data_IF_061158000789
#
_entry.id   IF_061158000789
#
_cell.length_a   1.000
_cell.length_b   1.000
_cell.length_c   1.000
_cell.angle_alpha   90.00
_cell.angle_beta   90.00
_cell.angle_gamma   90.00
#
_symmetry.space_group_name_H-M   'P 1'
#
loop_
_entity.id
_entity.type
_entity.pdbx_description
1 polymer ?
#
# COMPACT_ATOMS: atom_id res chain seq x y z
N UNK A 1 -25.04 -21.69 8.25
CA UNK A 1 -23.36 -21.59 8.38
C UNK A 1 -22.85 -22.17 7.51
N UNK A 2 -22.87 -23.78 6.83
CA UNK A 2 -21.72 -23.88 6.07
C UNK A 2 -22.75 -23.66 4.39
N UNK A 3 -23.80 -23.15 4.18
CA UNK A 3 -24.67 -22.84 2.70
C UNK A 3 -24.03 -21.69 2.26
N UNK A 4 -23.60 -20.74 2.95
CA UNK A 4 -22.89 -19.18 2.34
C UNK A 4 -21.59 -19.30 2.09
N UNK A 5 -20.44 -20.41 2.68
CA UNK A 5 -19.40 -20.70 2.54
C UNK A 5 -18.86 -21.49 1.22
N UNK A 6 -19.88 -22.70 1.53
CA UNK A 6 -19.92 -23.29 0.10
C UNK A 6 -20.53 -22.44 -1.36
N UNK A 7 -21.13 -21.72 -1.01
CA UNK A 7 -22.01 -20.75 -1.83
C UNK A 7 -21.11 -20.17 -2.86
N UNK A 8 -19.92 -19.43 -1.86
CA UNK A 8 -18.86 -18.60 -2.47
C UNK A 8 -17.52 -19.82 -2.59
N UNK A 9 -17.44 -21.06 -2.51
CA UNK A 9 -16.73 -21.95 -3.02
C UNK A 9 -16.60 -22.52 -3.98
N UNK A 10 -18.24 -23.18 -4.69
CA UNK A 10 -18.66 -24.06 -5.90
C UNK A 10 -18.80 -22.07 -7.17
N UNK A 11 -19.07 -20.82 -7.00
CA UNK A 11 -19.42 -20.20 -7.56
C UNK A 11 -18.12 -18.55 -7.88
N UNK A 12 -17.43 -19.12 -6.92
CA UNK A 12 -16.60 -17.95 -6.89
C UNK A 12 -15.18 -18.53 -7.46
N UNK A 13 -15.00 -19.30 -6.35
CA UNK A 13 -13.44 -19.74 -5.76
C UNK A 13 -12.65 -20.82 -7.27
N UNK A 14 -13.96 -21.86 -6.84
CA UNK A 14 -13.70 -23.33 -8.31
C UNK A 14 -13.77 -22.57 -9.66
N UNK A 15 -14.61 -21.93 -10.11
CA UNK A 15 -14.67 -21.05 -11.22
C UNK A 15 -13.48 -20.13 -11.51
N UNK A 16 -13.00 -19.59 -10.69
CA UNK A 16 -11.50 -18.62 -10.80
C UNK A 16 -10.40 -19.90 -10.87
N UNK A 17 -10.60 -21.14 -10.59
CA UNK A 17 -9.41 -21.53 -10.55
C UNK A 17 -8.79 -22.16 -12.18
N UNK A 18 -10.13 -22.22 -12.90
CA UNK A 18 -9.16 -22.60 -14.86
C UNK A 18 -9.06 -20.94 -15.16
N UNK A 19 -9.50 -19.91 -14.80
CA UNK A 19 -9.13 -18.55 -15.23
C UNK A 19 -7.89 -18.53 -14.76
N UNK A 20 -7.67 -18.08 -13.45
CA UNK A 20 -6.40 -18.51 -12.85
C UNK A 20 -5.02 -19.10 -13.93
N UNK A 21 -5.36 -20.39 -14.08
CA UNK A 21 -4.89 -21.51 -14.95
C UNK A 21 -3.98 -21.06 -16.60
N UNK A 22 -5.26 -20.51 -16.67
CA UNK A 22 -5.02 -19.84 -18.26
C UNK A 22 -4.63 -18.68 -18.40
N UNK A 23 -4.48 -17.52 -16.90
CA UNK A 23 -3.28 -16.42 -16.59
C UNK A 23 -2.24 -16.84 -16.75
N UNK A 24 -1.89 -17.49 -15.69
CA UNK A 24 -0.85 -18.01 -15.67
C UNK A 24 0.14 -18.53 -16.89
N UNK A 25 -0.86 -19.81 -17.19
CA UNK A 25 0.02 -20.36 -18.49
C UNK A 25 0.27 -19.40 -19.73
N UNK A 26 -0.47 -17.92 -19.52
CA UNK A 26 -0.52 -17.54 -20.79
C UNK A 26 0.75 -16.54 -20.48
N UNK A 27 1.01 -15.81 -19.31
CA UNK A 27 1.84 -14.97 -18.93
C UNK A 27 2.09 -13.34 -19.63
N UNK A 28 3.20 -13.01 -19.28
CA UNK A 28 3.48 -11.43 -19.87
C UNK A 28 4.17 -11.72 -21.00
N UNK A 29 4.49 -10.53 -21.92
CA UNK A 29 5.68 -9.83 -22.69
C UNK A 29 5.86 -9.28 -22.29
N UNK A 30 7.41 -8.79 -21.64
CA UNK A 30 8.32 -8.33 -21.44
C UNK A 30 9.51 -7.89 -22.63
N UNK A 31 9.74 -6.67 -22.25
CA UNK A 31 11.00 -6.27 -23.66
C UNK A 31 12.30 -6.23 -22.33
N UNK A 32 12.91 -7.04 -22.46
CA UNK A 32 14.20 -7.02 -21.57
C UNK A 32 15.23 -5.88 -21.97
N UNK A 33 15.20 -5.42 -23.10
CA UNK A 33 16.44 -4.24 -24.11
C UNK A 33 16.03 -3.40 -22.48
N UNK A 34 14.85 -2.67 -22.55
CA UNK A 34 13.93 -1.74 -22.13
C UNK A 34 14.90 -1.57 -20.35
N UNK A 35 14.69 -2.63 -20.10
CA UNK A 35 15.05 -3.46 -18.53
C UNK A 35 16.53 -3.01 -18.36
N UNK A 36 17.37 -3.98 -19.09
CA UNK A 36 18.90 -3.94 -19.02
C UNK A 36 19.23 -2.43 -19.42
N UNK A 37 19.17 -1.69 -20.21
CA UNK A 37 19.22 -0.25 -20.28
C UNK A 37 18.91 0.70 -18.92
N UNK A 38 17.55 0.29 -18.98
CA UNK A 38 17.09 0.60 -17.46
C UNK A 38 18.04 0.00 -16.06
N UNK A 39 18.51 -0.22 -15.88
CA UNK A 39 19.47 -0.84 -14.95
C UNK A 39 20.96 -0.52 -15.07
N UNK A 40 21.21 -0.14 -16.44
CA UNK A 40 22.54 0.53 -16.28
C UNK A 40 22.52 2.06 -15.57
N UNK A 41 21.31 2.83 -16.33
CA UNK A 41 21.46 4.37 -15.85
C UNK A 41 21.05 4.37 -14.38
N UNK A 42 20.52 3.16 -13.84
CA UNK A 42 19.90 3.08 -11.97
C UNK A 42 21.74 3.13 -11.71
N UNK A 43 22.29 2.01 -12.50
CA UNK A 43 23.97 1.83 -12.04
C UNK A 43 24.53 2.86 -11.32
N UNK A 44 24.45 3.67 -12.36
CA UNK A 44 25.50 4.41 -12.82
C UNK A 44 24.68 5.88 -11.37
N UNK A 45 23.68 5.90 -11.21
CA UNK A 45 22.97 6.97 -9.94
C UNK A 45 22.98 6.19 -8.92
N UNK A 46 23.47 4.99 -8.68
CA UNK A 46 23.63 4.51 -7.50
C UNK A 46 24.50 4.65 -6.64
N UNK A 47 25.83 4.71 -7.55
CA UNK A 47 27.64 4.69 -7.45
C UNK A 47 27.58 6.94 -7.20
N UNK A 48 26.81 7.15 -7.94
CA UNK A 48 26.16 8.56 -7.34
C UNK A 48 26.15 9.42 -6.41
N UNK A 49 25.25 8.03 -5.66
CA UNK A 49 24.28 8.29 -4.24
C UNK A 49 25.59 7.70 -3.43
N UNK A 50 26.06 6.55 -3.45
CA UNK A 50 26.71 6.15 -2.48
C UNK A 50 28.01 7.07 -2.46
N UNK A 51 29.29 7.69 -3.18
CA UNK A 51 29.82 8.50 -2.96
C UNK A 51 29.26 10.14 -2.55
N UNK A 52 27.94 10.29 -2.34
CA UNK A 52 27.35 11.10 -2.08
C UNK A 52 27.00 11.19 -1.06
N UNK A 53 26.32 10.13 -0.29
CA UNK A 53 26.32 9.61 1.24
C UNK A 53 27.97 9.66 1.82
N UNK A 54 28.94 9.01 1.43
CA UNK A 54 30.14 8.91 1.95
C UNK A 54 30.86 10.27 1.85
N UNK A 55 30.44 11.39 1.65
CA UNK A 55 30.59 12.70 1.24
C UNK A 55 30.01 13.64 2.70
N UNK A 56 28.84 13.27 2.95
CA UNK A 56 28.34 13.32 4.21
C UNK A 56 28.35 12.85 5.16
N UNK A 57 28.56 11.73 5.49
CA UNK A 57 29.26 10.70 6.46
C UNK A 57 30.86 11.22 6.90
N UNK A 58 31.46 11.29 5.55
CA UNK A 58 32.48 11.43 6.05
C UNK A 58 33.75 10.27 6.00
N UNK A 59 32.85 9.13 5.56
CA UNK A 59 33.87 7.87 5.77
C UNK A 59 32.58 7.15 4.63
N UNK A 60 33.28 5.95 4.10
CA UNK A 60 32.81 5.08 3.54
C UNK A 60 32.11 3.76 4.48
N UNK A 61 30.70 3.67 4.31
CA UNK A 61 30.24 2.36 4.80
C UNK A 61 29.03 1.73 3.90
N UNK A 62 28.02 0.98 3.85
CA UNK A 62 27.64 0.07 3.00
C UNK A 62 26.18 0.63 3.20
N UNK A 63 25.87 1.35 2.44
CA UNK A 63 24.39 2.01 2.54
C UNK A 63 22.90 0.84 2.54
N UNK A 64 23.18 -0.13 2.84
CA UNK A 64 22.33 -1.81 2.34
C UNK A 64 22.45 -2.12 3.62
N UNK A 65 23.48 -2.24 4.84
CA UNK A 65 23.67 -2.18 5.69
C UNK A 65 22.79 -1.38 7.21
N UNK A 66 21.47 -2.02 7.75
CA UNK A 66 21.02 -1.16 8.72
C UNK A 66 21.73 -0.73 9.83
N UNK A 67 22.82 -2.00 9.73
CA UNK A 67 23.60 -1.90 11.12
C UNK A 67 24.91 -0.89 11.12
N UNK A 68 25.32 -0.42 10.18
CA UNK A 68 26.68 0.53 9.63
C UNK A 68 25.86 1.80 9.79
N UNK A 69 24.25 1.77 9.13
CA UNK A 69 23.94 3.12 8.46
C UNK A 69 23.66 3.51 10.35
N UNK A 70 23.09 2.60 11.45
CA UNK A 70 22.52 3.08 12.40
C UNK A 70 23.56 3.59 13.05
N UNK A 71 24.93 3.08 12.96
CA UNK A 71 26.17 3.99 13.88
C UNK A 71 26.35 4.91 13.12
N UNK A 72 26.34 5.21 11.97
CA UNK A 72 26.71 6.62 11.24
C UNK A 72 25.69 7.46 11.59
N UNK A 73 24.19 7.55 11.53
CA UNK A 73 23.40 7.99 11.88
C UNK A 73 23.45 8.76 13.15
N UNK A 74 23.22 7.26 13.59
CA UNK A 74 22.61 7.79 16.00
C UNK A 74 23.89 7.77 16.84
N UNK A 75 25.20 7.16 16.56
CA UNK A 75 26.65 7.23 16.78
C UNK A 75 27.58 8.30 16.69
N UNK A 76 27.96 8.48 14.97
CA UNK A 76 28.51 9.67 14.96
C UNK A 76 28.40 10.95 14.56
N UNK A 77 26.91 10.74 13.68
CA UNK A 77 26.23 11.93 13.55
C UNK A 77 25.66 12.32 14.84
N UNK A 78 25.43 11.73 15.83
CA UNK A 78 24.34 11.88 17.04
C UNK A 78 23.07 12.32 16.81
N UNK A 79 22.33 11.99 15.43
CA UNK A 79 21.26 12.08 15.56
C UNK A 79 20.19 11.28 16.70
N UNK A 80 19.00 11.68 17.35
CA UNK A 80 18.45 11.24 18.20
C UNK A 80 17.80 10.36 17.28
N UNK A 81 17.03 8.97 17.94
CA UNK A 81 16.52 8.02 17.31
C UNK A 81 14.77 8.21 17.22
N UNK A 82 13.99 8.33 16.51
CA UNK A 82 12.86 8.43 17.04
C UNK A 82 11.83 7.24 17.28
N UNK A 83 12.03 6.15 16.60
CA UNK A 83 11.95 4.69 16.76
C UNK A 83 12.83 3.68 17.12
N UNK A 84 12.59 2.91 17.72
CA UNK A 84 13.30 1.78 18.12
C UNK A 84 12.29 0.59 17.41
N UNK A 85 13.31 -0.89 17.17
CA UNK A 85 12.79 -1.65 16.79
C UNK A 85 12.64 -2.69 17.59
N UNK A 86 11.81 -3.68 17.41
CA UNK A 86 11.15 -4.66 18.31
C UNK A 86 12.16 -5.27 19.50
N UNK A 87 13.64 -5.36 18.92
CA UNK A 87 14.89 -5.76 19.21
C UNK A 87 15.69 -4.61 20.32
N UNK A 88 15.09 -3.58 20.46
CA UNK A 88 15.21 -2.26 20.97
C UNK A 88 16.37 -1.71 20.22
N UNK A 89 16.67 -2.07 18.85
CA UNK A 89 18.07 -0.91 18.20
C UNK A 89 16.94 0.21 17.73
N UNK A 90 17.91 1.22 17.47
CA UNK A 90 17.39 2.34 16.45
C UNK A 90 16.79 2.04 15.40
N UNK A 91 15.59 2.84 14.98
CA UNK A 91 14.76 2.08 13.26
C UNK A 91 15.68 3.12 12.37
N UNK A 92 15.70 2.25 11.55
CA UNK A 92 16.15 2.91 10.03
C UNK A 92 15.35 2.97 8.64
N UNK A 93 14.17 2.09 9.74
CA UNK A 93 12.97 2.53 8.67
C UNK A 93 12.62 3.41 7.48
N UNK A 94 12.02 3.13 6.34
CA UNK A 94 11.30 4.23 4.97
C UNK A 94 11.02 5.56 5.81
N UNK A 95 9.82 4.92 6.95
CA UNK A 95 8.94 6.17 7.70
C UNK A 95 9.52 6.81 8.47
N UNK A 96 10.84 6.12 9.37
CA UNK A 96 11.72 6.88 9.84
C UNK A 96 12.96 8.00 9.63
N UNK A 97 13.58 7.50 8.10
CA UNK A 97 13.96 7.84 6.80
C UNK A 97 13.24 8.77 6.35
N UNK A 98 12.22 9.08 6.51
CA UNK A 98 10.92 9.88 5.97
C UNK A 98 11.17 11.26 6.57
N UNK A 99 11.66 11.21 8.17
CA UNK A 99 10.85 12.14 9.21
C UNK A 99 12.06 12.85 9.60
N UNK A 100 13.15 11.64 9.46
CA UNK A 100 14.65 12.48 9.57
C UNK A 100 15.14 13.27 8.40
N UNK A 101 14.69 12.92 7.09
CA UNK A 101 15.60 13.80 6.03
C UNK A 101 14.48 15.24 5.96
N UNK A 102 13.72 15.66 6.93
CA UNK A 102 13.29 16.75 7.06
C UNK A 102 14.47 17.78 7.72
N UNK A 103 15.16 17.02 8.14
CA UNK A 103 16.18 18.06 9.10
C UNK A 103 17.56 17.60 8.43
N UNK A 104 17.62 16.39 8.23
CA UNK A 104 19.26 16.05 7.38
C UNK A 104 19.45 15.48 6.48
N UNK A 105 20.58 15.75 5.44
CA UNK A 105 20.51 16.00 4.05
C UNK A 105 20.98 13.87 4.21
N UNK A 106 21.84 13.10 4.56
CA UNK A 106 21.67 11.71 4.51
C UNK A 106 20.78 10.74 4.35
N UNK A 107 19.94 10.59 5.27
CA UNK A 107 18.48 10.21 5.17
C UNK A 107 17.77 10.24 3.79
N UNK A 108 18.07 11.59 3.50
CA UNK A 108 17.35 11.87 1.94
C UNK A 108 17.88 11.31 0.44
N UNK A 109 19.46 10.56 1.05
CA UNK A 109 20.49 10.18 0.25
C UNK A 109 20.21 8.97 0.19
N UNK A 110 19.92 8.25 1.37
CA UNK A 110 19.58 6.57 2.25
C UNK A 110 18.24 6.37 1.21
N UNK A 111 17.27 7.09 1.21
CA UNK A 111 15.91 6.76 1.07
C UNK A 111 15.94 6.27 -0.83
N UNK A 112 16.88 8.13 -1.37
CA UNK A 112 16.71 7.48 -2.67
C UNK A 112 17.42 6.49 -3.38
N UNK A 113 18.66 6.31 -2.50
CA UNK A 113 19.44 5.27 -2.77
C UNK A 113 18.50 3.92 -2.73
N UNK A 114 18.14 3.45 -1.37
CA UNK A 114 17.46 2.24 -1.00
C UNK A 114 16.12 2.36 -2.01
N UNK A 115 15.84 3.34 -2.96
CA UNK A 115 14.77 2.93 -3.41
C UNK A 115 15.16 2.46 -4.85
N UNK A 116 16.15 3.05 -5.30
CA UNK A 116 16.48 2.27 -6.78
C UNK A 116 17.31 1.37 -6.22
N UNK A 117 18.08 0.68 -5.30
CA UNK A 117 18.37 -0.32 -5.44
C UNK A 117 17.83 -1.47 -4.95
N UNK A 118 16.11 -1.08 -4.88
CA UNK A 118 14.92 -2.37 -4.71
C UNK A 118 14.88 -2.50 -6.05
N UNK A 119 14.40 -1.10 -6.66
CA UNK A 119 14.08 -1.21 -8.03
C UNK A 119 14.56 -2.11 -9.17
N UNK A 120 16.21 -1.77 -8.89
CA UNK A 120 17.22 -2.90 -9.52
C UNK A 120 17.02 -4.01 -9.25
N UNK A 121 17.17 -4.66 -8.15
CA UNK A 121 17.65 -6.02 -7.64
C UNK A 121 16.33 -6.69 -7.64
N UNK A 122 15.00 -5.89 -7.85
CA UNK A 122 13.54 -6.78 -7.42
C UNK A 122 12.71 -7.18 -8.98
N UNK A 123 13.27 -5.81 -9.50
CA UNK A 123 12.69 -5.44 -11.17
C UNK A 123 13.58 -5.60 -12.31
N UNK A 124 14.53 -4.83 -12.73
CA UNK A 124 15.23 -4.63 -13.75
C UNK A 124 16.31 -5.63 -14.20
N UNK A 125 16.85 -6.14 -12.84
CA UNK A 125 18.09 -7.11 -12.90
C UNK A 125 17.26 -8.47 -12.92
N UNK A 126 16.07 -8.81 -12.13
CA UNK A 126 15.65 -10.12 -11.97
C UNK A 126 14.66 -11.04 -13.63
N UNK A 127 13.48 -9.82 -13.75
CA UNK A 127 12.65 -10.05 -14.67
C UNK A 127 12.80 -10.48 -16.29
N UNK A 128 13.99 -10.36 -16.19
CA UNK A 128 14.93 -10.53 -17.56
C UNK A 128 15.19 -11.82 -17.81
N UNK A 129 15.94 -12.03 -16.60
CA UNK A 129 15.86 -13.82 -16.08
C UNK A 129 15.07 -14.68 -15.69
N UNK A 130 13.55 -14.08 -15.97
CA UNK A 130 12.14 -14.79 -15.33
C UNK A 130 11.61 -14.80 -16.66
N UNK A 131 12.47 -14.84 -18.04
CA UNK A 131 11.74 -15.42 -19.26
C UNK A 131 11.77 -16.46 -19.69
N UNK A 132 10.62 -17.20 -19.63
CA UNK A 132 10.50 -18.95 -19.89
C UNK A 132 11.12 -18.86 -21.56
N UNK A 133 11.99 -19.52 -21.92
CA UNK A 133 13.00 -19.76 -22.90
C UNK A 133 11.87 -20.27 -23.98
N UNK A 134 10.90 -21.15 -23.69
CA UNK A 134 9.50 -21.81 -24.32
C UNK A 134 8.71 -20.75 -24.96
N UNK A 135 8.55 -19.86 -24.29
CA UNK A 135 7.25 -18.89 -24.19
C UNK A 135 7.59 -17.42 -24.60
N UNK A 136 8.95 -17.37 -24.23
CA UNK A 136 9.41 -15.91 -24.26
C UNK A 136 8.71 -14.56 -23.71
N UNK A 137 7.79 -15.18 -22.11
CA UNK A 137 6.97 -14.59 -21.66
C UNK A 137 7.35 -14.73 -20.34
N UNK A 138 7.19 -13.63 -19.22
CA UNK A 138 7.07 -13.98 -17.38
C UNK A 138 5.76 -14.93 -16.97
N UNK A 139 5.81 -15.71 -16.54
CA UNK A 139 4.93 -16.32 -16.02
C UNK A 139 4.81 -16.44 -14.57
N UNK A 140 3.87 -15.41 -14.06
CA UNK A 140 3.26 -15.68 -12.42
C UNK A 140 2.73 -17.01 -11.75
N UNK A 141 2.65 -16.98 -10.31
CA UNK A 141 1.77 -18.12 -10.05
C UNK A 141 1.01 -17.08 -8.88
N UNK A 142 -0.09 -16.89 -9.23
CA UNK A 142 -1.32 -16.60 -8.08
C UNK A 142 -1.62 -17.19 -7.41
N UNK A 143 -1.88 -16.95 -5.86
CA UNK A 143 -1.81 -17.92 -4.93
C UNK A 143 -3.58 -17.29 -4.40
N UNK A 144 -4.50 -18.69 -4.50
CA UNK A 144 -5.80 -18.27 -3.82
C UNK A 144 -6.18 -18.44 -2.87
N UNK A 145 -5.39 -18.93 -1.75
CA UNK A 145 -5.41 -19.63 -0.62
C UNK A 145 -4.91 -18.62 0.24
N UNK A 146 -3.92 -18.48 0.49
CA UNK A 146 -2.78 -17.48 0.95
C UNK A 146 -3.13 -16.63 1.95
N UNK A 147 -3.73 -15.21 1.81
CA UNK A 147 -4.35 -14.15 2.11
C UNK A 147 -5.61 -14.05 3.05
N UNK A 148 -5.77 -13.27 4.08
CA UNK A 148 -6.82 -13.73 5.29
C UNK A 148 -7.87 -13.01 4.75
N UNK A 149 -7.80 -11.97 3.62
CA UNK A 149 -8.92 -11.24 3.35
C UNK A 149 -9.67 -11.99 1.65
N UNK A 150 -9.07 -13.06 1.07
CA UNK A 150 -9.66 -13.59 0.39
C UNK A 150 -8.87 -12.62 -0.76
N UNK A 151 -7.75 -11.91 -0.93
CA UNK A 151 -6.75 -11.25 -2.28
C UNK A 151 -6.33 -12.71 -2.85
N UNK A 152 -5.86 -12.14 -4.09
CA UNK A 152 -4.85 -13.07 -4.65
C UNK A 152 -3.87 -12.23 -3.92
N UNK A 153 -2.76 -13.22 -4.33
CA UNK A 153 -1.62 -12.76 -3.75
C UNK A 153 -0.74 -12.85 -5.32
N UNK A 154 0.72 -12.71 -5.78
CA UNK A 154 1.34 -13.15 -6.87
C UNK A 154 2.71 -12.93 -6.07
N UNK A 155 3.46 -14.10 -6.62
CA UNK A 155 4.87 -14.92 -6.74
C UNK A 155 5.76 -15.62 -7.63
N UNK A 156 6.53 -15.09 -7.74
CA UNK A 156 7.71 -15.94 -8.66
C UNK A 156 7.43 -15.38 -10.41
N UNK A 157 7.30 -14.43 -11.12
CA UNK A 157 7.69 -13.55 -9.80
C UNK A 157 6.40 -12.70 -9.76
N UNK A 158 6.35 -11.87 -8.28
CA UNK A 158 4.85 -11.01 -7.85
C UNK A 158 4.76 -9.89 -9.20
N UNK A 159 3.85 -9.82 -9.96
CA UNK A 159 3.70 -8.97 -10.53
C UNK A 159 2.43 -7.90 -10.31
N UNK A 160 1.60 -8.61 -8.66
CA UNK A 160 0.72 -7.66 -8.45
C UNK A 160 1.56 -5.77 -8.03
N UNK A 161 2.61 -5.85 -7.40
CA UNK A 161 3.01 -4.89 -7.21
C UNK A 161 4.49 -3.78 -7.78
N UNK A 162 4.31 -4.15 -9.57
CA UNK A 162 4.86 -3.79 -9.86
C UNK A 162 4.80 -1.95 -9.72
N UNK A 163 6.14 -1.81 -9.51
CA UNK A 163 6.12 0.27 -8.97
C UNK A 163 5.02 1.59 -9.85
N UNK A 164 4.64 2.30 -9.94
CA UNK A 164 3.83 3.16 -10.87
C UNK A 164 4.11 4.78 -10.37
N UNK A 165 4.36 4.61 -9.20
CA UNK A 165 4.36 6.23 -8.37
C UNK A 165 5.74 7.27 -9.38
N UNK A 166 6.47 6.48 -9.01
CA UNK A 166 7.87 7.49 -9.67
C UNK A 166 7.98 6.85 -10.58
N UNK A 167 8.71 7.54 -11.34
CA UNK A 167 9.18 7.89 -13.05
C UNK A 167 9.84 6.73 -13.06
N UNK A 168 10.98 6.57 -12.54
CA UNK A 168 11.45 5.36 -12.31
C UNK A 168 10.69 3.99 -11.99
N UNK A 169 9.72 4.16 -11.44
CA UNK A 169 8.83 2.64 -11.63
C UNK A 169 7.87 2.74 -12.86
N UNK A 170 7.40 3.69 -13.49
CA UNK A 170 6.63 3.66 -14.59
C UNK A 170 7.68 3.48 -16.13
N UNK A 171 8.84 3.69 -16.01
CA UNK A 171 9.86 2.96 -16.93
C UNK A 171 10.07 1.18 -16.73
N UNK A 172 9.83 0.98 -15.13
CA UNK A 172 9.82 -0.79 -15.43
C UNK A 172 8.54 -1.08 -16.14
N UNK A 173 7.10 -0.26 -16.14
CA UNK A 173 5.62 -0.52 -15.96
C UNK A 173 6.10 -0.28 -17.84
N UNK A 174 6.73 0.38 -18.41
CA UNK A 174 6.95 0.37 -20.07
C UNK A 174 7.33 -0.70 -20.58
N UNK A 175 8.70 -1.25 -19.96
CA UNK A 175 8.72 -2.93 -20.34
C UNK A 175 7.97 -4.01 -20.34
N UNK A 176 6.26 -3.62 -19.69
CA UNK A 176 5.23 -4.62 -20.17
C UNK A 176 4.54 -4.77 -21.44
N UNK A 177 4.91 -5.08 -22.69
CA UNK A 177 4.83 -5.07 -23.40
C UNK A 177 3.21 -5.60 -24.09
N UNK A 178 2.36 -5.48 -25.10
CA UNK A 178 2.32 -6.55 -25.89
C UNK A 178 2.48 -6.92 -26.79
N UNK A 179 1.86 -8.45 -27.14
CA UNK A 179 2.32 -9.47 -28.78
C UNK A 179 2.27 -7.88 -29.94
N UNK A 180 2.68 -8.75 -30.76
CA UNK A 180 2.52 -7.81 -32.44
C UNK A 180 0.84 -8.33 -32.77
N UNK A 181 0.58 -6.81 -33.27
CA UNK A 181 -1.04 -6.36 -33.59
C UNK A 181 -1.64 -7.16 -32.21
N UNK A 182 -1.13 -6.88 -31.42
CA UNK A 182 -2.47 -6.83 -29.48
C UNK A 182 -2.21 -5.44 -28.70
N UNK A 183 -2.89 -5.19 -28.04
CA UNK A 183 -3.20 -4.11 -27.48
C UNK A 183 -3.09 -4.49 -25.89
N UNK A 184 -2.63 -3.74 -24.78
CA UNK A 184 -2.86 -4.10 -23.40
C UNK A 184 -3.97 -3.08 -22.90
N UNK A 185 -4.85 -3.90 -22.35
CA UNK A 185 -6.10 -3.43 -21.34
C UNK A 185 -6.07 -2.85 -20.75
N UNK A 186 -6.02 -2.02 -19.49
CA UNK A 186 -6.16 -2.00 -18.26
C UNK A 186 -7.26 -1.50 -17.83
N UNK A 187 -7.79 -1.71 -17.12
CA UNK A 187 -9.35 -1.47 -15.99
C UNK A 187 -9.26 -1.63 -14.74
N UNK A 188 -9.68 -0.88 -14.20
CA UNK A 188 -9.45 -0.38 -12.29
C UNK A 188 -10.60 0.19 -11.99
N UNK A 189 -11.08 -0.56 -11.00
CA UNK A 189 -12.35 -0.25 -10.41
C UNK A 189 -12.28 1.44 -9.85
N UNK A 190 -12.36 2.58 -10.19
CA UNK A 190 -12.82 3.91 -9.31
C UNK A 190 -13.16 3.55 -7.80
N UNK A 191 -12.16 3.67 -6.87
CA UNK A 191 -12.48 4.11 -5.63
C UNK A 191 -13.48 2.75 -4.90
N UNK A 192 -12.91 1.69 -5.23
CA UNK A 192 -14.11 -0.16 -5.26
C UNK A 192 -13.94 -0.02 -3.67
N UNK A 193 -12.96 0.16 -2.80
CA UNK A 193 -13.60 0.09 -1.53
C UNK A 193 -14.03 0.78 -1.02
N UNK A 194 -14.38 1.99 -1.26
CA UNK A 194 -14.94 3.10 -0.45
C UNK A 194 -16.39 2.98 -0.97
N UNK A 195 -16.86 2.88 -2.46
CA UNK A 195 -17.84 2.26 -3.09
C UNK A 195 -18.49 0.92 -2.01
N UNK A 196 -17.60 -0.22 -1.81
CA UNK A 196 -18.26 -1.08 -0.65
C UNK A 196 -18.32 -0.90 0.33
N UNK A 197 -17.35 0.63 0.75
CA UNK A 197 -18.14 0.64 2.25
C UNK A 197 -19.38 1.57 2.32
N UNK A 198 -19.67 2.73 1.50
CA UNK A 198 -20.98 2.88 1.01
C UNK A 198 -22.13 2.02 1.24
N UNK A 199 -22.33 0.80 0.51
CA UNK A 199 -22.82 -0.03 0.50
C UNK A 199 -23.35 -0.82 1.55
N UNK A 200 -21.79 -1.31 2.07
CA UNK A 200 -22.44 -1.91 3.78
C UNK A 200 -22.85 -1.02 5.06
N UNK A 201 -22.32 -0.21 4.67
CA UNK A 201 -22.63 1.41 5.52
C UNK A 201 -24.22 1.72 5.82
N UNK A 202 -24.65 1.50 4.30
CA UNK A 202 -25.59 2.10 3.89
C UNK A 202 -25.97 3.39 3.91
N UNK A 203 -24.41 4.10 4.06
CA UNK A 203 -24.62 6.05 4.40
C UNK A 203 -25.40 6.55 3.62
N UNK A 204 -26.18 7.60 4.16
CA UNK A 204 -26.90 7.85 2.89
C UNK A 204 -26.29 9.35 1.70
N UNK A 205 -25.17 9.71 2.64
CA UNK A 205 -24.13 10.57 2.22
C UNK A 205 -23.43 9.99 1.29
N UNK A 206 -22.47 9.06 1.46
CA UNK A 206 -21.67 8.43 0.76
C UNK A 206 -22.58 7.99 -0.51
N UNK A 207 -23.35 7.04 -0.29
CA UNK A 207 -24.35 6.80 -1.26
C UNK A 207 -24.95 8.05 -2.25
N UNK A 208 -25.56 8.43 -1.75
CA UNK A 208 -25.55 9.70 -3.24
C UNK A 208 -24.19 10.46 -3.71
N UNK A 209 -23.65 10.54 -2.98
CA UNK A 209 -21.87 11.47 -3.52
C UNK A 209 -22.13 10.57 -4.48
N UNK A 210 -21.84 9.04 -4.46
CA UNK A 210 -21.66 8.40 -5.56
C UNK A 210 -22.14 8.18 -6.79
N UNK A 211 -23.76 8.00 -6.57
CA UNK A 211 -24.59 8.39 -7.71
C UNK A 211 -25.02 9.19 -8.44
N UNK A 212 -24.53 10.77 -7.58
CA UNK A 212 -24.19 11.73 -8.31
C UNK A 212 -22.53 12.20 -8.88
N UNK A 213 -21.40 10.83 -9.27
CA UNK A 213 -20.46 10.98 -9.43
C UNK A 213 -19.41 12.02 -8.53
N UNK A 214 -19.90 12.20 -7.61
CA UNK A 214 -18.95 13.39 -6.85
C UNK A 214 -17.23 13.00 -6.33
N UNK A 215 -16.57 13.79 -6.34
CA UNK A 215 -15.04 13.36 -5.86
C UNK A 215 -15.46 13.37 -4.62
N UNK A 216 -15.87 12.33 -3.76
CA UNK A 216 -15.65 12.21 -2.30
C UNK A 216 -14.32 12.52 -1.69
N UNK A 217 -13.21 12.57 -2.07
CA UNK A 217 -11.90 13.40 -1.30
C UNK A 217 -11.99 14.82 -1.39
N UNK A 218 -12.47 14.87 -2.34
CA UNK A 218 -12.80 16.59 -2.15
C UNK A 218 -14.12 17.10 -1.82
N UNK A 219 -14.77 16.21 -1.59
CA UNK A 219 -16.26 16.36 -0.93
C UNK A 219 -15.46 16.28 0.69
N UNK A 220 -14.95 15.49 1.07
CA UNK A 220 -14.61 15.52 2.58
C UNK A 220 -13.73 16.23 2.66
N UNK A 221 -12.51 16.50 1.85
CA UNK A 221 -11.33 17.70 2.16
C UNK A 221 -11.92 18.95 2.36
N UNK A 222 -13.42 19.56 1.19
CA UNK A 222 -14.24 20.52 1.38
C UNK A 222 -14.42 20.98 2.56
N UNK A 223 -15.04 20.15 3.05
CA UNK A 223 -15.56 19.72 4.83
C UNK A 223 -14.80 20.06 5.86
N UNK A 224 -13.98 19.05 5.80
CA UNK A 224 -12.92 19.10 6.86
C UNK A 224 -11.92 20.19 7.09
N UNK A 225 -11.46 20.76 6.12
CA UNK A 225 -10.77 22.41 5.79
C UNK A 225 -12.06 23.33 6.12
N UNK A 226 -13.33 23.27 5.87
CA UNK A 226 -14.20 24.49 5.83
C UNK A 226 -13.87 25.41 4.60
N UNK A 227 -13.71 24.84 3.38
CA UNK A 227 -13.61 25.75 1.86
C UNK A 227 -14.29 25.29 1.05
N UNK A 228 -14.95 26.12 0.62
CA UNK A 228 -15.67 25.79 -0.66
C UNK A 228 -15.18 24.69 -1.86
N UNK A 229 -16.04 23.49 -2.51
CA UNK A 229 -15.37 22.42 -3.19
C UNK A 229 -14.23 22.50 -4.80
N UNK A 230 -14.51 23.77 -4.83
CA UNK A 230 -13.79 24.54 -6.14
C UNK A 230 -12.11 24.84 -5.29
N UNK A 231 -12.22 25.52 -4.16
CA UNK A 231 -11.28 25.82 -3.57
C UNK A 231 -10.40 24.82 -2.63
N UNK A 232 -10.70 23.85 -2.84
CA UNK A 232 -9.60 22.59 -2.55
C UNK A 232 -8.60 22.41 -3.49
N UNK A 233 -7.41 22.60 -2.90
CA UNK A 233 -6.65 22.19 -3.33
C UNK A 233 -6.06 20.69 -3.73
N UNK A 234 -5.09 20.53 -4.48
CA UNK A 234 -4.24 18.96 -4.69
C UNK A 234 -3.97 18.34 -3.62
N UNK A 235 -3.33 19.32 -2.68
CA UNK A 235 -2.66 18.57 -1.60
C UNK A 235 -3.99 18.45 -0.62
N UNK A 236 -4.57 19.40 -0.46
CA UNK A 236 -5.82 19.15 0.54
C UNK A 236 -6.78 17.98 0.22
N UNK A 237 -7.00 17.45 -1.33
CA UNK A 237 -7.39 16.33 -1.38
C UNK A 237 -6.63 15.13 -1.21
N UNK A 238 -5.30 15.00 -1.12
CA UNK A 238 -4.36 14.00 -1.04
C UNK A 238 -4.65 13.74 0.81
N UNK A 239 -4.64 14.87 1.63
CA UNK A 239 -4.86 14.60 2.92
C UNK A 239 -5.93 14.03 2.98
N UNK A 240 -7.22 14.42 2.21
CA UNK A 240 -8.62 14.21 2.91
C UNK A 240 -8.85 12.37 1.87
N UNK A 241 -7.94 11.87 0.93
CA UNK A 241 -7.42 10.72 0.59
C UNK A 241 -7.23 9.99 1.64
N UNK A 242 -6.37 10.42 2.47
CA UNK A 242 -5.48 9.62 3.58
C UNK A 242 -6.86 9.48 4.68
N UNK A 243 -7.49 10.56 4.96
CA UNK A 243 -8.61 10.21 5.99
C UNK A 243 -9.54 9.25 5.52
N UNK A 244 -9.80 9.17 3.96
CA UNK A 244 -10.88 8.57 3.99
C UNK A 244 -10.32 7.18 3.94
N UNK A 245 -9.55 6.60 3.53
CA UNK A 245 -8.53 5.29 3.76
C UNK A 245 -8.32 4.96 5.21
N UNK A 246 -8.06 5.93 5.48
CA UNK A 246 -7.63 6.05 7.13
C UNK A 246 -8.70 5.67 8.26
N UNK A 247 -9.70 6.31 7.81
CA UNK A 247 -10.88 6.11 8.53
C UNK A 247 -11.67 4.52 8.33
N UNK A 248 -11.95 4.46 6.86
CA UNK A 248 -12.31 2.96 6.63
C UNK A 248 -11.97 1.70 7.02
N UNK A 249 -10.53 1.80 7.61
CA UNK A 249 -9.49 1.03 8.18
C UNK A 249 -9.53 0.99 9.46
N UNK A 250 -10.29 1.75 10.43
CA UNK A 250 -10.34 2.10 11.51
C UNK A 250 -9.13 2.66 12.47
N UNK A 251 -8.47 3.62 11.72
CA UNK A 251 -7.16 4.09 12.07
C UNK A 251 -7.65 4.91 13.03
N UNK A 252 -7.25 4.61 14.54
CA UNK A 252 -7.53 6.13 15.64
C UNK A 252 -6.73 7.41 14.95
N UNK A 253 -7.20 8.31 15.78
CA UNK A 253 -6.94 9.86 15.97
C UNK A 253 -5.22 10.24 15.84
N UNK A 254 -4.49 9.24 16.55
CA UNK A 254 -2.94 8.58 16.94
C UNK A 254 -2.26 8.50 15.30
N UNK A 255 -2.86 7.59 14.76
CA UNK A 255 -2.34 7.09 13.71
C UNK A 255 -3.11 8.21 12.51
N UNK A 256 -3.26 8.86 12.55
CA UNK A 256 -4.48 9.45 11.39
C UNK A 256 -3.23 10.75 11.79
N UNK A 257 -3.13 11.89 12.80
CA UNK A 257 -1.94 12.53 13.06
C UNK A 257 -0.61 12.21 12.75
N UNK A 258 0.14 10.82 12.41
CA UNK A 258 1.26 10.63 12.00
C UNK A 258 0.99 10.52 10.72
N UNK A 259 0.17 10.17 10.30
CA UNK A 259 0.13 10.11 8.66
C UNK A 259 0.24 11.45 7.76
N UNK A 260 -0.98 12.49 8.51
CA UNK A 260 -1.13 13.45 8.46
C UNK A 260 0.18 14.88 8.38
N UNK A 261 1.10 14.32 9.93
CA UNK A 261 1.92 15.24 10.08
C UNK A 261 0.90 16.09 11.23
N UNK A 262 -0.06 16.21 11.71
CA UNK A 262 -1.01 17.11 11.92
C UNK A 262 -0.88 16.79 13.93
N UNK A 263 -1.31 17.77 14.48
CA UNK A 263 -1.94 17.52 16.13
C UNK A 263 -2.62 16.58 16.43
N UNK A 264 -2.44 16.02 17.41
CA UNK A 264 -3.63 14.47 17.45
C UNK A 264 -5.02 15.39 17.80
N UNK A 265 -4.86 16.53 18.40
CA UNK A 265 -6.63 17.18 18.65
C UNK A 265 -7.24 17.51 17.58
N UNK A 266 -6.31 17.83 16.09
CA UNK A 266 -6.54 18.25 15.12
C UNK A 266 -7.04 17.34 14.29
N UNK A 267 -6.21 15.96 14.18
CA UNK A 267 -6.62 14.67 13.90
C UNK A 267 -7.62 14.46 13.94
N UNK A 268 -8.02 14.14 15.73
CA UNK A 268 -9.29 14.10 16.11
C UNK A 268 -10.70 14.66 15.71
N UNK A 269 -10.02 15.76 15.69
CA UNK A 269 -11.56 16.86 15.17
C UNK A 269 -11.90 16.74 13.33
N UNK A 270 -11.01 16.05 12.72
CA UNK A 270 -11.26 15.54 11.62
C UNK A 270 -12.04 14.23 11.43
N UNK A 271 -11.40 14.07 12.45
CA UNK A 271 -12.34 12.26 12.02
C UNK A 271 -13.44 12.50 13.11
N UNK A 272 -13.95 13.59 13.77
CA UNK A 272 -15.94 13.60 14.24
C UNK A 272 -16.26 14.35 13.11
N UNK A 273 -15.63 15.28 12.47
CA UNK A 273 -16.76 15.97 11.25
C UNK A 273 -16.71 14.97 10.44
N UNK A 274 -15.56 13.94 9.93
CA UNK A 274 -16.25 12.64 9.03
C UNK A 274 -17.16 11.93 9.15
N UNK A 275 -17.54 11.72 10.38
CA UNK A 275 -18.16 10.82 10.68
C UNK A 275 -19.65 11.40 11.23
N UNK A 276 -19.75 12.49 11.92
CA UNK A 276 -21.09 13.35 11.81
C UNK A 276 -21.59 13.73 10.34
N UNK A 277 -20.65 13.18 9.30
CA UNK A 277 -21.09 13.57 7.83
C UNK A 277 -21.89 12.18 7.71
N UNK A 278 -20.53 11.38 7.52
CA UNK A 278 -21.01 9.63 7.38
C UNK A 278 -21.51 8.61 8.49
N UNK A 279 -22.32 8.86 9.25
CA UNK A 279 -23.02 8.34 10.62
C UNK A 279 -23.02 7.22 10.52
N UNK A 280 -23.29 6.75 9.23
CA UNK A 280 -24.06 5.10 9.07
C UNK A 280 -22.50 4.11 8.55
N UNK A 281 -21.41 4.82 8.47
CA UNK A 281 -19.85 4.40 8.16
C UNK A 281 -19.83 3.94 9.94
N UNK A 282 -19.69 5.03 11.10
CA UNK A 282 -19.89 4.82 12.49
C UNK A 282 -20.46 3.34 12.90
N UNK A 283 -21.65 3.53 12.61
CA UNK A 283 -22.47 2.67 13.01
C UNK A 283 -22.26 1.02 12.56
N UNK A 284 -22.10 1.47 11.28
CA UNK A 284 -21.32 0.01 10.50
C UNK A 284 -20.33 -0.92 11.05
N UNK A 285 -19.28 0.21 11.53
CA UNK A 285 -18.00 -0.14 11.74
C UNK A 285 -18.43 -0.61 13.81
N UNK A 286 -19.10 0.33 14.52
CA UNK A 286 -19.70 -0.52 15.64
C UNK A 286 -20.12 -1.83 15.52
N UNK A 287 -21.15 -1.71 15.02
CA UNK A 287 -22.10 -3.03 14.75
C UNK A 287 -20.89 -4.20 14.34
N UNK A 288 -19.95 -3.85 13.43
CA UNK A 288 -19.14 -4.99 13.00
C UNK A 288 -18.40 -5.20 13.92
N UNK A 289 -17.88 -4.71 14.51
CA UNK A 289 -17.10 -4.60 16.32
C UNK A 289 -17.37 -5.71 17.25
N UNK A 290 -19.04 -5.48 17.18
CA UNK A 290 -19.86 -5.82 18.42
C UNK A 290 -19.98 -7.31 17.60
N UNK A 291 -20.56 -7.54 16.19
CA UNK A 291 -20.76 -8.64 15.89
C UNK A 291 -19.53 -9.90 15.89
N UNK A 292 -18.21 -9.19 15.72
CA UNK A 292 -17.09 -9.99 15.79
C UNK A 292 -16.98 -10.29 17.13
N UNK A 293 -17.27 -9.30 18.35
CA UNK A 293 -16.85 -9.96 19.80
C UNK A 293 -17.66 -10.81 19.79
N UNK A 294 -18.88 -10.84 19.49
CA UNK A 294 -20.39 -12.22 19.48
C UNK A 294 -19.95 -13.99 19.32
N UNK A 295 -19.49 -13.40 17.93
CA UNK A 295 -19.44 -14.34 16.81
C UNK A 295 -17.71 -14.78 16.66
N UNK A 296 -16.68 -14.24 17.07
CA UNK A 296 -15.86 -14.61 16.86
C UNK A 296 -14.75 -14.33 15.95
N UNK A 297 -16.10 -13.84 14.19
CA UNK A 297 -14.84 -13.70 13.09
C UNK A 297 -15.85 -12.61 12.59
N UNK A 298 -15.45 -11.71 11.31
CA UNK A 298 -16.14 -11.19 10.16
C UNK A 298 -16.78 -11.96 8.99
N UNK A 299 -17.24 -11.32 8.10
CA UNK A 299 -17.98 -11.92 7.38
C UNK A 299 -17.96 -10.97 6.41
N UNK A 300 -17.60 -11.55 4.48
CA UNK A 300 -17.81 -10.48 3.40
C UNK A 300 -19.40 -10.78 2.89
N UNK A 301 -19.59 -10.05 2.05
CA UNK A 301 -21.14 -10.31 1.55
C UNK A 301 -21.45 -11.61 1.03
N UNK A 302 -20.21 -12.42 0.27
CA UNK A 302 -20.36 -13.80 0.02
C UNK A 302 -20.25 -14.48 0.79
N UNK A 303 -19.84 -14.14 1.71
CA UNK A 303 -19.56 -15.60 2.75
C UNK A 303 -18.63 -15.69 2.93
N UNK A 304 -17.48 -15.09 2.73
CA UNK A 304 -16.17 -15.56 3.24
C UNK A 304 -16.36 -14.78 4.52
N UNK A 305 -15.38 -15.79 5.64
CA UNK A 305 -14.91 -15.28 7.12
C UNK A 305 -13.19 -15.23 7.52
N UNK A 306 -13.54 -14.31 8.15
CA UNK A 306 -12.11 -14.18 8.80
C UNK A 306 -12.29 -14.03 10.59
N UNK A 307 -11.73 -15.18 10.93
CA UNK A 307 -11.24 -15.48 12.46
C UNK A 307 -10.72 -14.60 13.19
N UNK A 308 -11.05 -13.92 13.95
CA UNK A 308 -10.41 -13.09 14.82
C UNK A 308 -10.47 -13.89 16.42
N UNK A 309 -9.30 -14.64 16.16
CA UNK A 309 -8.91 -15.56 17.82
C UNK A 309 -9.30 -14.48 19.46
N UNK A 310 -8.02 -13.91 18.85
CA UNK A 310 -7.85 -12.57 20.13
C UNK A 310 -8.91 -11.57 19.89
N UNK A 311 -10.13 -11.31 19.51
CA UNK A 311 -10.89 -10.60 20.03
C UNK A 311 -11.62 -10.67 20.95
N UNK A 312 -11.07 -11.47 22.03
CA UNK A 312 -12.29 -11.64 23.36
C UNK A 312 -10.64 -11.35 24.28
N UNK A 313 -10.01 -11.07 23.67
CA UNK A 313 -8.68 -11.31 24.56
C UNK A 313 -8.53 -10.01 25.56
N UNK A 314 -8.64 -9.90 26.65
CA UNK A 314 -8.48 -9.28 27.74
C UNK A 314 -7.24 -8.07 27.30
N UNK A 315 -6.13 -8.38 26.91
CA UNK A 315 -4.82 -7.34 26.43
C UNK A 315 -5.57 -6.41 25.09
N UNK A 316 -5.53 -5.40 25.43
CA UNK A 316 -5.98 -4.69 24.33
C UNK A 316 -4.85 -4.32 23.07
N UNK A 317 -3.63 -4.45 23.38
CA UNK A 317 -2.76 -4.83 22.62
C UNK A 317 -3.04 -6.44 21.38
N UNK A 318 -3.12 -7.13 22.19
CA UNK A 318 -3.55 -8.58 21.39
C UNK A 318 -5.09 -8.37 20.16
N UNK A 319 -5.99 -7.39 21.35
CA UNK A 319 -6.72 -7.47 20.47
C UNK A 319 -6.89 -6.39 18.91
N UNK A 320 -5.71 -5.37 18.77
CA UNK A 320 -5.46 -5.04 18.15
C UNK A 320 -4.77 -5.40 16.67
N UNK A 321 -4.78 -6.58 16.77
CA UNK A 321 -4.16 -7.24 15.74
C UNK A 321 -4.82 -8.26 15.00
#
# INVERSE_FOLDING_TARGET
>A
CFRATYKSFENIEMPLVPVLSRVERNGVKIDPAVLHKHSEEITLRLAELEKKAHDIAGEAFNLSSTKQLQTILFEKQGIKPLKKTPGGAPSTSEEVLEELALDYPLPKVILEYRGLAKLKSTYTDKLPLMINPKTGRVHTSYHQAVTATGRLSSTDPNLQNIPVRNEEGRRIRQAFIAPEDYLIVSADYSQIELRIMAHLSRDKGLLTAFAEGKDIHRATAAEVFGLPLDSVTGEQRRSAKAINFGLIYGMSAFGLSRQLNIPRKEAQKYMDLYFERYPGVLEYMERTRAQAKEQGYVETLEGRRLYLPDIKSSNAARRAL
#
